data_IF_218068637774
#
_entry.id   IF_218068637774
#
_cell.length_a   1.000
_cell.length_b   1.000
_cell.length_c   1.000
_cell.angle_alpha   90.00
_cell.angle_beta   90.00
_cell.angle_gamma   90.00
#
_symmetry.space_group_name_H-M   'P 1'
#
loop_
_entity.id
_entity.type
_entity.pdbx_description
1 polymer ?
#
# COMPACT_ATOMS: atom_id res chain seq x y z
N UNK A 1 22.37 -12.05 26.22
CA UNK A 1 23.20 -12.67 24.72
C UNK A 1 22.13 -13.63 24.06
N UNK A 2 21.39 -14.21 24.46
CA UNK A 2 20.38 -15.00 23.31
C UNK A 2 19.56 -14.37 22.98
N UNK A 3 19.35 -13.03 23.05
CA UNK A 3 18.29 -12.00 22.39
C UNK A 3 19.35 -11.84 20.93
N UNK A 4 20.72 -11.38 21.05
CA UNK A 4 21.28 -10.81 19.81
C UNK A 4 21.43 -12.51 18.87
N UNK A 5 21.39 -13.79 19.25
CA UNK A 5 21.68 -14.60 18.49
C UNK A 5 20.48 -15.09 17.25
N UNK A 6 19.40 -14.80 18.00
CA UNK A 6 17.97 -14.72 17.29
C UNK A 6 17.88 -13.37 15.83
N UNK A 7 18.35 -12.23 16.51
CA UNK A 7 19.02 -11.42 15.14
C UNK A 7 20.11 -11.45 14.51
N UNK A 8 21.25 -11.90 14.78
CA UNK A 8 22.08 -12.49 13.83
C UNK A 8 21.36 -13.85 13.29
N UNK A 9 20.94 -14.67 13.67
CA UNK A 9 20.18 -16.07 12.70
C UNK A 9 19.26 -15.47 11.87
N UNK A 10 18.58 -14.36 11.67
CA UNK A 10 17.62 -13.90 10.66
C UNK A 10 18.72 -12.85 9.64
N UNK A 11 19.73 -11.91 10.20
CA UNK A 11 20.42 -11.26 9.33
C UNK A 11 21.16 -11.98 8.59
N UNK A 12 21.90 -13.16 9.42
CA UNK A 12 22.26 -14.21 8.94
C UNK A 12 21.93 -14.95 7.42
N UNK A 13 20.57 -15.19 7.32
CA UNK A 13 19.68 -15.46 6.72
C UNK A 13 19.47 -14.90 5.21
N UNK A 14 19.34 -13.33 6.02
CA UNK A 14 19.55 -12.72 4.81
C UNK A 14 20.75 -12.33 3.96
N UNK A 15 21.94 -12.06 4.73
CA UNK A 15 22.93 -12.08 3.54
C UNK A 15 23.21 -12.94 2.49
N UNK A 16 22.49 -13.86 2.67
CA UNK A 16 22.78 -15.37 1.57
C UNK A 16 21.79 -15.04 0.42
N UNK A 17 20.70 -14.06 0.68
CA UNK A 17 19.92 -14.05 -0.69
C UNK A 17 19.69 -12.51 -0.95
N UNK A 18 20.42 -11.37 -0.35
CA UNK A 18 20.20 -9.54 -0.99
C UNK A 18 21.24 -9.17 -1.36
N UNK A 19 21.36 -9.07 -2.33
CA UNK A 19 22.43 -7.57 -2.50
C UNK A 19 22.13 -6.22 -2.40
N UNK A 20 22.96 -5.89 -1.90
CA UNK A 20 23.41 -4.19 -1.05
C UNK A 20 22.41 -2.94 -1.62
N UNK A 21 21.13 -2.76 -2.29
CA UNK A 21 20.36 -1.74 -1.81
C UNK A 21 19.38 -2.58 -1.14
N UNK A 22 18.71 -3.79 -0.58
CA UNK A 22 17.81 -4.12 0.01
C UNK A 22 18.21 -3.71 1.00
N UNK A 23 19.20 -4.10 1.76
CA UNK A 23 19.71 -4.35 2.86
C UNK A 23 19.97 -2.91 3.74
N UNK A 24 20.05 -2.02 2.88
CA UNK A 24 20.16 -0.73 3.47
C UNK A 24 18.17 -0.32 3.78
N UNK A 25 17.32 -0.40 2.87
CA UNK A 25 15.54 -0.05 3.72
C UNK A 25 15.51 -1.30 4.74
N UNK A 26 16.13 -2.23 4.69
CA UNK A 26 15.53 -3.10 5.75
C UNK A 26 16.25 -2.82 7.23
N UNK A 27 17.51 -2.66 7.00
CA UNK A 27 18.26 -2.54 8.11
C UNK A 27 18.04 -1.01 8.70
N UNK A 28 17.68 -0.01 7.80
CA UNK A 28 17.12 1.15 8.03
C UNK A 28 15.99 1.18 9.27
N UNK A 29 14.86 0.22 8.66
CA UNK A 29 13.65 -0.17 9.38
C UNK A 29 13.73 -0.91 10.27
N UNK A 30 14.41 -2.04 10.91
CA UNK A 30 14.66 -2.57 12.01
C UNK A 30 15.48 -2.07 12.73
N UNK A 31 16.33 -0.69 12.21
CA UNK A 31 17.39 -0.56 13.42
C UNK A 31 16.54 0.66 13.84
N UNK A 32 15.74 1.83 13.02
CA UNK A 32 15.10 2.74 13.55
C UNK A 32 13.89 1.97 14.61
N UNK A 33 13.71 0.90 14.31
CA UNK A 33 12.16 0.15 15.31
C UNK A 33 13.02 -0.06 16.67
N UNK A 34 14.10 -0.69 16.55
CA UNK A 34 15.05 -1.11 17.39
C UNK A 34 15.31 0.05 18.32
N UNK A 35 16.17 1.02 17.80
CA UNK A 35 16.58 2.21 18.87
C UNK A 35 15.42 2.98 19.36
N UNK A 36 13.99 3.17 18.82
CA UNK A 36 12.89 3.48 19.69
C UNK A 36 12.65 2.86 20.60
N UNK A 37 12.64 1.40 20.38
CA UNK A 37 12.22 0.73 21.03
C UNK A 37 12.56 -0.09 22.71
N UNK A 38 14.10 0.86 22.26
CA UNK A 38 15.24 0.71 23.34
C UNK A 38 15.03 1.91 24.31
N UNK A 39 14.33 2.99 24.02
CA UNK A 39 14.26 3.72 24.50
C UNK A 39 12.91 3.89 25.34
N UNK A 40 11.81 2.98 25.17
CA UNK A 40 10.12 2.97 25.46
C UNK A 40 10.49 2.04 26.57
N UNK A 41 11.15 0.82 26.85
CA UNK A 41 11.52 -0.26 27.19
C UNK A 41 10.21 -1.29 27.50
N UNK A 42 9.42 -0.77 26.51
CA UNK A 42 8.56 -1.89 25.72
C UNK A 42 9.17 -3.20 25.73
N UNK A 43 8.07 -4.39 25.97
CA UNK A 43 8.47 -6.17 26.72
C UNK A 43 9.24 -6.53 25.07
N UNK A 44 10.19 -7.06 25.22
CA UNK A 44 11.09 -7.64 24.16
C UNK A 44 10.47 -8.74 23.16
N UNK A 45 9.32 -9.49 23.88
CA UNK A 45 8.54 -10.49 23.22
C UNK A 45 7.30 -10.68 22.45
N UNK A 46 6.91 -9.56 22.85
CA UNK A 46 6.12 -9.06 21.83
C UNK A 46 6.62 -8.22 20.58
N UNK A 47 7.59 -7.75 20.32
CA UNK A 47 8.31 -6.90 19.91
C UNK A 47 9.22 -7.88 19.04
N UNK A 48 9.52 -8.80 19.17
CA UNK A 48 10.26 -9.92 18.43
C UNK A 48 9.07 -10.41 17.51
N UNK A 49 7.92 -10.58 17.86
CA UNK A 49 6.95 -11.51 16.86
C UNK A 49 6.27 -10.43 15.80
N UNK A 50 5.76 -8.98 16.15
CA UNK A 50 5.72 -8.03 15.15
C UNK A 50 6.73 -8.18 14.21
N UNK A 51 7.88 -7.60 14.49
CA UNK A 51 9.34 -7.38 13.71
C UNK A 51 9.18 -8.35 12.96
N UNK A 52 9.63 -9.58 13.06
CA UNK A 52 9.77 -10.87 12.54
C UNK A 52 8.28 -11.46 11.13
N UNK A 53 7.28 -10.63 12.04
CA UNK A 53 5.96 -10.96 10.86
C UNK A 53 6.14 -10.13 10.00
N UNK A 54 6.43 -8.54 9.71
CA UNK A 54 6.64 -7.60 8.81
C UNK A 54 7.88 -7.78 7.81
N UNK A 55 8.66 -8.51 8.37
CA UNK A 55 9.98 -8.79 7.82
C UNK A 55 9.63 -9.98 6.85
N UNK A 56 8.75 -10.85 7.52
CA UNK A 56 8.20 -12.01 6.70
C UNK A 56 7.10 -11.28 5.34
N UNK A 57 6.21 -10.76 5.81
CA UNK A 57 5.63 -10.22 4.94
C UNK A 57 6.33 -9.22 3.79
N UNK A 58 7.59 -8.96 3.99
CA UNK A 58 7.92 -8.00 2.86
C UNK A 58 9.17 -8.90 1.97
N UNK A 59 9.53 -9.29 2.53
CA UNK A 59 10.43 -10.88 2.05
C UNK A 59 9.35 -11.73 1.00
N UNK A 60 8.18 -12.14 1.61
CA UNK A 60 7.12 -12.72 0.48
C UNK A 60 6.72 -11.88 -0.86
N UNK A 61 6.36 -10.73 -0.52
CA UNK A 61 6.28 -9.53 -1.71
C UNK A 61 7.10 -9.99 -2.42
N UNK A 62 7.80 -9.51 -2.02
CA UNK A 62 9.27 -9.35 -2.85
C UNK A 62 9.74 -10.54 -3.84
N UNK A 63 9.40 -11.72 -3.21
CA UNK A 63 9.58 -13.05 -4.02
C UNK A 63 8.21 -12.91 -5.10
N UNK A 64 7.08 -12.63 -4.66
CA UNK A 64 6.25 -12.85 -5.21
C UNK A 64 5.78 -11.91 -6.89
N UNK A 65 6.72 -10.24 -6.63
CA UNK A 65 6.91 -9.83 -7.63
C UNK A 65 8.04 -9.81 -8.52
N UNK A 66 9.27 -10.86 -7.91
CA UNK A 66 9.82 -11.70 -8.89
C UNK A 66 9.67 -12.96 -9.68
N UNK A 67 8.26 -14.06 -9.10
CA UNK A 67 7.84 -14.56 -9.68
C UNK A 67 7.20 -14.10 -10.88
N UNK A 68 5.89 -12.94 -10.52
CA UNK A 68 5.36 -12.20 -11.69
C UNK A 68 5.95 -12.00 -13.15
N UNK A 69 7.16 -10.87 -12.41
CA UNK A 69 8.76 -10.85 -13.23
C UNK A 69 9.03 -11.59 -14.65
N UNK A 70 8.99 -13.18 -13.69
CA UNK A 70 8.98 -13.83 -14.69
C UNK A 70 8.05 -14.74 -15.33
N UNK A 71 6.93 -13.95 -15.32
CA UNK A 71 5.78 -15.19 -15.33
C UNK A 71 5.50 -16.40 -14.71
N UNK A 72 6.21 -16.94 -14.02
CA UNK A 72 5.69 -17.76 -13.53
C UNK A 72 4.91 -18.15 -12.91
N UNK A 73 4.23 -19.59 -12.41
CA UNK A 73 3.19 -19.36 -11.94
C UNK A 73 3.43 -19.01 -10.23
N UNK A 74 2.51 -18.69 -9.49
CA UNK A 74 2.91 -18.36 -8.16
C UNK A 74 2.73 -19.72 -7.45
N UNK A 75 3.74 -20.75 -6.98
CA UNK A 75 3.82 -21.45 -6.24
C UNK A 75 2.54 -21.73 -4.91
N UNK A 76 1.61 -22.69 -5.11
CA UNK A 76 1.19 -22.61 -3.85
C UNK A 76 1.25 -22.79 -2.53
N UNK A 77 2.97 -22.97 -2.65
CA UNK A 77 3.80 -22.82 -1.11
C UNK A 77 3.73 -20.74 -0.92
N UNK A 78 4.21 -20.13 -1.99
CA UNK A 78 3.78 -18.67 -2.16
C UNK A 78 2.75 -18.13 -1.42
N UNK A 79 1.48 -19.17 -1.68
CA UNK A 79 0.02 -18.55 -1.20
C UNK A 79 0.18 -18.82 0.15
N UNK A 80 0.74 -19.94 0.70
CA UNK A 80 0.37 -20.66 1.75
C UNK A 80 1.53 -20.34 3.10
N UNK A 81 2.75 -19.35 2.60
CA UNK A 81 3.12 -18.52 3.18
C UNK A 81 2.71 -17.12 3.76
N UNK A 82 2.22 -16.32 2.59
CA UNK A 82 1.37 -15.39 2.67
C UNK A 82 0.18 -15.81 3.57
N UNK A 83 -0.38 -16.99 3.73
CA UNK A 83 -1.45 -17.16 4.42
C UNK A 83 -0.96 -17.23 5.84
N UNK A 84 0.15 -17.78 6.65
CA UNK A 84 0.92 -17.51 7.61
C UNK A 84 0.58 -15.90 8.27
N UNK A 85 1.17 -15.01 7.54
CA UNK A 85 1.13 -13.77 7.67
C UNK A 85 -0.09 -12.98 7.95
N UNK A 86 -0.72 -13.82 7.16
CA UNK A 86 -2.21 -13.10 7.79
C UNK A 86 -2.83 -12.95 8.62
N UNK A 87 -2.24 -13.64 10.24
CA UNK A 87 -2.55 -13.74 11.20
C UNK A 87 -1.82 -12.32 11.86
N UNK A 88 -1.33 -11.05 11.27
CA UNK A 88 -0.26 -10.49 12.20
C UNK A 88 -0.24 -8.68 11.61
N UNK A 89 -0.79 -8.62 10.52
CA UNK A 89 -1.18 -7.37 10.06
C UNK A 89 -2.46 -7.53 9.03
N UNK A 90 -3.78 -7.78 9.43
CA UNK A 90 -4.62 -8.30 8.87
C UNK A 90 -4.81 -7.61 7.33
N UNK A 91 -4.56 -6.12 7.39
CA UNK A 91 -5.30 -5.21 6.63
C UNK A 91 -4.30 -4.99 5.72
N UNK A 92 -3.22 -5.06 5.95
CA UNK A 92 -1.87 -4.48 4.73
C UNK A 92 -1.47 -5.42 3.85
N UNK A 93 -1.14 -6.67 4.50
CA UNK A 93 -1.18 -7.87 3.83
C UNK A 93 -2.23 -8.66 3.18
N UNK A 94 -3.07 -8.35 3.48
CA UNK A 94 -4.32 -9.29 2.64
C UNK A 94 -4.69 -8.17 1.31
N UNK A 95 -4.12 -6.79 1.50
CA UNK A 95 -4.38 -6.03 0.83
C UNK A 95 -3.18 -6.27 -0.41
N UNK A 96 -1.95 -6.41 0.07
CA UNK A 96 -0.67 -6.94 -0.82
C UNK A 96 -0.86 -8.57 -1.49
N UNK A 97 -1.42 -9.31 -0.63
CA UNK A 97 -2.07 -10.47 -1.72
C UNK A 97 -3.17 -10.06 -2.74
N UNK A 98 -3.98 -9.07 -2.57
CA UNK A 98 -5.30 -9.01 -2.99
C UNK A 98 -4.80 -8.96 -4.25
N UNK A 99 -3.57 -7.48 -4.08
CA UNK A 99 -2.75 -6.79 -5.42
C UNK A 99 -2.28 -7.69 -6.00
N UNK A 100 -1.60 -8.59 -5.10
CA UNK A 100 -0.91 -9.67 -5.80
C UNK A 100 -1.18 -10.38 -6.95
N UNK A 101 -2.54 -11.07 -6.44
CA UNK A 101 -3.47 -11.85 -6.98
C UNK A 101 -4.27 -11.08 -8.43
N UNK A 102 -4.21 -9.94 -8.04
CA UNK A 102 -5.02 -9.09 -9.35
C UNK A 102 -3.95 -9.11 -10.26
N UNK A 103 -2.87 -8.72 -9.94
CA UNK A 103 -2.00 -8.51 -11.35
C UNK A 103 -1.77 -9.89 -11.60
N UNK A 104 -1.92 -11.14 -10.82
CA UNK A 104 -2.15 -12.77 -11.52
C UNK A 104 -3.41 -12.30 -12.21
N UNK A 105 -4.29 -11.43 -12.52
CA UNK A 105 -5.82 -12.71 -12.98
C UNK A 105 -6.83 -12.97 -12.43
N UNK A 106 -6.33 -13.40 -11.14
CA UNK A 106 -7.16 -14.16 -10.28
C UNK A 106 -8.36 -13.52 -9.70
N UNK A 107 -8.82 -12.92 -10.29
CA UNK A 107 -10.10 -12.01 -9.97
C UNK A 107 -10.40 -12.51 -9.20
N UNK A 108 -11.71 -13.82 -9.01
CA UNK A 108 -12.55 -14.20 -7.95
C UNK A 108 -11.79 -14.26 -6.38
N UNK A 109 -10.00 -14.80 -6.63
CA UNK A 109 -9.53 -14.74 -5.56
C UNK A 109 -10.00 -13.60 -4.47
N UNK A 110 -9.00 -12.84 -5.35
CA UNK A 110 -9.20 -11.53 -5.14
C UNK A 110 -10.41 -10.07 -4.43
N UNK A 111 -11.93 -11.04 -4.70
CA UNK A 111 -13.05 -10.58 -4.61
C UNK A 111 -12.94 -11.08 -2.86
N UNK A 112 -12.97 -12.36 -2.86
CA UNK A 112 -13.09 -13.07 -1.91
C UNK A 112 -12.13 -12.21 -0.35
N UNK A 113 -10.36 -12.30 -0.47
CA UNK A 113 -10.47 -11.69 -0.04
C UNK A 113 -10.32 -10.43 0.75
N UNK A 114 -11.17 -9.59 -0.39
CA UNK A 114 -11.45 -8.05 -0.32
C UNK A 114 -12.86 -8.04 0.71
N UNK A 115 -13.18 -8.87 0.59
CA UNK A 115 -15.16 -9.35 0.96
C UNK A 115 -14.71 -9.71 2.52
N UNK A 116 -13.83 -10.80 2.65
CA UNK A 116 -13.48 -11.21 4.19
C UNK A 116 -12.63 -9.86 5.03
N UNK A 117 -11.52 -9.03 4.00
CA UNK A 117 -11.53 -7.79 4.61
C UNK A 117 -12.47 -6.95 5.24
N UNK A 118 -13.13 -6.65 4.45
CA UNK A 118 -14.22 -5.48 4.29
C UNK A 118 -15.22 -5.80 5.67
N UNK A 119 -15.28 -6.79 6.00
CA UNK A 119 -16.06 -7.79 7.40
C UNK A 119 -15.48 -7.40 8.49
N UNK A 120 -14.28 -7.31 8.64
CA UNK A 120 -13.11 -7.13 9.20
C UNK A 120 -12.96 -5.70 9.64
N UNK A 121 -13.11 -4.82 8.49
CA UNK A 121 -13.07 -2.88 8.97
C UNK A 121 -13.97 -2.56 9.51
N UNK A 122 -15.37 -3.37 9.07
CA UNK A 122 -16.61 -3.00 10.20
C UNK A 122 -16.49 -3.23 11.28
N UNK A 123 -15.20 -3.65 12.07
CA UNK A 123 -15.26 -4.35 13.42
C UNK A 123 -14.30 -3.55 14.27
N UNK A 124 -14.31 -1.83 13.97
CA UNK A 124 -13.77 -1.30 15.14
C UNK A 124 -12.25 -1.00 14.52
N UNK A 125 -12.08 -1.22 13.25
CA UNK A 125 -10.46 -1.13 12.73
C UNK A 125 -10.19 0.24 12.56
N UNK A 126 -8.96 0.74 13.70
CA UNK A 126 -8.43 2.51 13.62
C UNK A 126 -7.52 1.99 12.40
N UNK A 127 -7.37 3.12 11.32
CA UNK A 127 -6.21 3.73 10.29
C UNK A 127 -5.32 3.42 11.25
N UNK A 128 -4.03 3.56 11.17
CA UNK A 128 -2.57 3.64 11.57
C UNK A 128 -1.40 4.05 10.05
N UNK A 129 -1.22 5.35 10.10
CA UNK A 129 -0.20 5.20 9.14
C UNK A 129 1.45 4.84 9.92
N UNK A 130 1.87 4.08 9.54
CA UNK A 130 3.73 3.89 9.67
C UNK A 130 4.31 4.18 8.50
N UNK A 131 3.93 4.61 7.84
CA UNK A 131 5.00 5.58 6.59
C UNK A 131 5.10 6.75 6.54
N UNK A 132 4.50 8.00 7.71
CA UNK A 132 5.72 8.68 8.27
C UNK A 132 6.67 8.54 8.46
N UNK A 133 8.11 8.84 7.58
CA UNK A 133 9.33 8.68 8.02
C UNK A 133 8.99 9.50 9.85
N UNK A 134 9.68 8.79 10.76
CA UNK A 134 9.49 9.19 12.06
C UNK A 134 10.44 10.56 12.42
N UNK A 135 9.92 11.74 11.13
CA UNK A 135 10.89 13.16 11.79
C UNK A 135 10.62 14.10 13.07
N UNK A 136 10.39 13.20 13.43
CA UNK A 136 9.84 13.87 15.31
C UNK A 136 9.86 12.74 16.44
N UNK A 137 9.68 13.04 18.16
CA UNK A 137 9.35 12.21 18.98
C UNK A 137 7.67 12.41 19.28
N UNK A 138 6.45 12.95 18.22
CA UNK A 138 5.40 13.05 18.49
C UNK A 138 4.53 11.95 17.57
N UNK A 139 5.29 11.52 16.69
CA UNK A 139 4.72 10.50 15.76
C UNK A 139 4.92 9.07 16.29
N UNK A 140 6.47 9.08 17.05
CA UNK A 140 6.46 7.69 18.19
C UNK A 140 5.56 7.72 19.48
N UNK A 141 5.58 9.22 19.92
CA UNK A 141 4.44 9.20 21.24
C UNK A 141 3.51 8.89 21.00
N UNK A 142 2.84 9.13 19.53
CA UNK A 142 1.73 8.23 19.22
C UNK A 142 1.63 7.27 18.97
N UNK A 143 2.63 5.98 18.37
CA UNK A 143 2.51 5.15 18.34
C UNK A 143 2.98 4.22 19.80
N UNK A 144 3.79 4.93 20.55
CA UNK A 144 3.49 4.59 22.10
C UNK A 144 2.63 4.77 22.92
N UNK A 145 2.04 5.49 22.48
CA UNK A 145 0.33 5.94 23.32
C UNK A 145 -0.45 4.83 22.81
N UNK A 146 -0.53 4.65 21.63
CA UNK A 146 -1.56 3.24 20.75
C UNK A 146 -1.08 1.79 21.74
N UNK A 147 0.38 1.93 22.00
CA UNK A 147 0.96 0.66 22.37
C UNK A 147 0.93 -0.02 24.22
N UNK A 148 0.92 1.59 25.26
CA UNK A 148 1.07 1.58 26.26
C UNK A 148 -0.55 1.30 26.71
N UNK A 149 -1.18 1.95 26.14
CA UNK A 149 -2.72 1.55 26.95
C UNK A 149 -3.66 -0.10 26.08
N UNK A 150 -3.05 -1.08 25.66
CA UNK A 150 -3.27 -2.03 25.46
C UNK A 150 -2.35 -3.78 25.89
N UNK A 151 -3.31 -4.37 26.34
CA UNK A 151 -2.68 -5.30 27.16
C UNK A 151 -1.91 -6.27 25.58
N UNK A 152 -1.12 -7.65 25.83
CA UNK A 152 -0.38 -7.91 24.40
C UNK A 152 -1.58 -8.29 24.08
N UNK A 153 -2.54 -9.14 24.76
CA UNK A 153 -3.76 -10.08 24.13
C UNK A 153 -4.75 -9.39 23.46
N UNK A 154 -5.25 -7.87 23.69
CA UNK A 154 -5.55 -7.29 22.81
C UNK A 154 -4.91 -6.43 21.56
N UNK A 155 -3.68 -6.56 21.25
CA UNK A 155 -3.13 -6.62 20.12
C UNK A 155 -3.22 -7.92 19.27
N UNK A 156 -3.84 -9.05 20.14
CA UNK A 156 -4.25 -10.14 18.66
C UNK A 156 -5.33 -9.92 18.70
N UNK A 157 -5.99 -8.83 18.39
CA UNK A 157 -7.57 -8.65 18.22
C UNK A 157 -7.21 -7.48 16.45
N UNK A 158 -7.53 -7.57 15.52
CA UNK A 158 -7.71 -6.60 14.60
C UNK A 158 -8.12 -5.38 14.61
N UNK A 159 -7.56 -4.55 15.28
CA UNK A 159 -7.75 -3.05 15.69
C UNK A 159 -7.30 -1.97 15.10
N UNK A 160 -5.92 -2.56 14.04
CA UNK A 160 -5.31 -1.54 13.36
C UNK A 160 -4.97 -1.96 11.69
N UNK A 161 -5.17 -1.20 11.39
CA UNK A 161 -5.20 -1.05 9.42
C UNK A 161 -4.13 -0.02 9.22
N UNK A 162 -2.56 -0.95 8.76
CA UNK A 162 -1.60 -0.01 8.49
C UNK A 162 -1.84 0.19 7.13
N UNK A 163 -1.08 1.28 6.58
CA UNK A 163 -0.75 1.66 5.21
C UNK A 163 -0.21 0.65 4.17
N UNK A 164 -0.64 0.34 3.15
CA UNK A 164 -0.44 -0.02 2.22
C UNK A 164 0.93 0.30 1.25
N UNK A 165 2.13 -0.14 1.72
CA UNK A 165 3.61 -0.33 0.97
C UNK A 165 4.47 -0.56 -0.33
N UNK A 166 4.51 -0.23 -1.52
CA UNK A 166 4.93 -1.02 -2.22
C UNK A 166 6.14 -0.19 -2.54
N UNK A 167 7.31 -1.12 -3.17
CA UNK A 167 8.65 -0.83 -2.72
C UNK A 167 8.78 -0.82 -4.67
N UNK A 168 9.87 -0.34 -5.26
CA UNK A 168 10.58 -0.19 -6.70
C UNK A 168 10.73 -2.12 -7.07
N UNK A 169 10.99 -2.49 -5.99
CA UNK A 169 11.17 -4.38 -6.33
C UNK A 169 9.59 -5.15 -6.67
N UNK A 170 8.59 -4.17 -5.66
CA UNK A 170 7.04 -4.77 -5.58
C UNK A 170 6.29 -4.50 -7.22
N UNK A 171 7.10 -3.15 -8.25
CA UNK A 171 6.64 -3.01 -9.47
C UNK A 171 5.51 -4.17 -10.29
N UNK A 172 5.58 -5.21 -10.10
CA UNK A 172 5.01 -6.14 -11.05
C UNK A 172 3.93 -6.80 -9.99
N UNK A 173 3.34 -6.66 -8.36
CA UNK A 173 2.33 -7.04 -7.92
C UNK A 173 1.87 -5.71 -7.23
N UNK A 174 2.09 -4.38 -7.72
CA UNK A 174 1.95 -3.05 -7.99
C UNK A 174 0.45 -2.69 -9.01
N UNK A 175 -0.32 -2.69 -8.12
CA UNK A 175 -1.64 -1.98 -9.74
C UNK A 175 -1.03 -0.72 -10.20
N UNK A 176 -1.33 -0.94 -11.78
CA UNK A 176 -0.47 -0.17 -13.12
C UNK A 176 -0.89 1.34 -12.88
N UNK A 177 -1.61 2.12 -11.84
CA UNK A 177 -1.93 3.53 -11.41
C UNK A 177 -1.16 4.10 -10.33
N UNK A 178 -0.52 3.08 -9.67
CA UNK A 178 0.77 3.21 -8.67
C UNK A 178 1.90 3.05 -9.38
N UNK A 179 2.34 2.27 -10.56
CA UNK A 179 3.61 2.62 -10.60
C UNK A 179 4.17 3.77 -11.60
N UNK A 180 3.32 4.91 -10.97
CA UNK A 180 3.73 6.20 -11.63
C UNK A 180 3.73 6.88 -10.52
N UNK A 181 4.04 6.47 -9.70
CA UNK A 181 4.14 7.26 -8.25
C UNK A 181 5.68 7.53 -7.58
N UNK A 182 6.07 8.18 -8.13
CA UNK A 182 7.21 8.80 -7.60
C UNK A 182 7.66 9.92 -6.64
N UNK A 183 8.87 9.70 -5.66
CA UNK A 183 8.60 10.64 -4.55
C UNK A 183 9.96 11.69 -4.87
N UNK A 184 9.70 12.13 -6.27
CA UNK A 184 10.35 13.04 -6.93
C UNK A 184 10.22 14.35 -6.87
N UNK A 185 11.04 15.66 -7.10
CA UNK A 185 10.20 16.77 -7.88
C UNK A 185 10.43 16.55 -9.49
N UNK A 186 9.54 15.93 -10.41
CA UNK A 186 10.09 16.11 -11.92
C UNK A 186 9.00 17.05 -12.02
N UNK A 187 9.47 18.43 -13.23
CA UNK A 187 9.00 19.17 -14.15
C UNK A 187 8.29 18.33 -14.70
N UNK A 188 7.34 19.03 -15.04
CA UNK A 188 6.19 18.60 -16.96
C UNK A 188 6.89 18.22 -17.61
N UNK A 189 7.90 19.21 -17.75
CA UNK A 189 8.92 18.75 -19.35
C UNK A 189 9.61 17.72 -19.05
N UNK A 190 10.06 17.23 -17.90
CA UNK A 190 11.06 15.83 -17.81
C UNK A 190 9.84 14.36 -16.86
N UNK A 191 8.36 15.09 -16.98
CA UNK A 191 7.60 14.02 -17.62
C UNK A 191 7.09 13.91 -18.67
N UNK A 192 7.16 14.58 -19.13
CA UNK A 192 7.00 14.30 -20.82
C UNK A 192 7.98 13.89 -21.28
N UNK A 193 9.20 13.81 -21.17
CA UNK A 193 10.65 13.67 -22.04
C UNK A 193 10.82 12.09 -21.71
N UNK A 194 10.55 11.91 -20.31
CA UNK A 194 10.77 10.27 -19.99
C UNK A 194 9.93 8.68 -20.95
N UNK A 195 8.92 10.24 -21.99
CA UNK A 195 8.22 9.53 -22.81
C UNK A 195 7.16 8.00 -21.95
N UNK A 196 6.44 7.82 -22.76
CA UNK A 196 5.41 6.39 -22.63
C UNK A 196 5.93 4.97 -22.98
N UNK A 197 6.97 5.25 -22.81
CA UNK A 197 7.67 4.21 -23.60
C UNK A 197 8.72 3.36 -21.82
N UNK A 198 9.13 4.14 -21.27
CA UNK A 198 9.48 3.24 -19.82
C UNK A 198 8.03 3.16 -18.93
N UNK A 199 7.59 1.88 -18.84
CA UNK A 199 6.07 2.13 -18.45
C UNK A 199 6.21 1.41 -16.87
N UNK A 200 7.43 2.00 -16.36
CA UNK A 200 7.32 2.10 -14.41
C UNK A 200 8.21 3.27 -14.30
N UNK A 201 7.50 3.81 -13.73
CA UNK A 201 7.98 5.13 -13.01
C UNK A 201 7.98 5.30 -11.16
N UNK A 202 8.22 3.95 -10.65
CA UNK A 202 8.04 3.41 -9.28
C UNK A 202 9.53 3.70 -7.97
N UNK A 203 9.61 4.71 -7.35
CA UNK A 203 10.33 4.45 -6.18
C UNK A 203 9.81 4.03 -5.09
N UNK A 204 8.70 4.17 -4.45
CA UNK A 204 7.60 3.68 -3.61
C UNK A 204 6.49 4.04 -3.67
N UNK A 205 5.47 3.51 -2.83
CA UNK A 205 4.02 3.79 -3.37
C UNK A 205 3.21 3.30 -2.05
N UNK A 206 2.94 4.43 -1.58
CA UNK A 206 1.86 4.13 -0.51
C UNK A 206 1.22 4.73 -0.06
N UNK A 207 -0.52 3.84 0.45
CA UNK A 207 -1.74 4.09 0.10
C UNK A 207 -2.00 3.68 1.29
N UNK A 208 -3.52 4.89 1.71
CA UNK A 208 -4.31 4.43 2.90
C UNK A 208 -5.04 2.76 2.58
N UNK A 209 -5.17 2.23 3.36
CA UNK A 209 -5.28 0.91 3.63
C UNK A 209 -6.91 0.82 3.35
N UNK A 210 -7.54 1.86 4.03
CA UNK A 210 -9.18 1.50 3.30
C UNK A 210 -9.70 2.26 2.02
N UNK A 211 -9.40 3.34 1.38
CA UNK A 211 -9.17 4.06 0.48
C UNK A 211 -8.93 2.36 -0.82
N UNK A 212 -7.18 2.11 -0.68
CA UNK A 212 -6.68 1.01 -1.25
C UNK A 212 -8.16 -0.50 -1.43
N UNK A 213 -8.38 -0.59 -0.43
CA UNK A 213 -9.24 -1.59 -0.12
C UNK A 213 -10.67 -1.31 -1.03
N UNK A 214 -11.03 -0.71 -1.05
CA UNK A 214 -12.32 -0.54 -2.29
C UNK A 214 -12.17 -0.05 -3.35
N UNK A 215 -10.28 0.59 -3.63
CA UNK A 215 -10.18 0.76 -5.02
C UNK A 215 -10.08 -0.59 -5.81
N UNK A 216 -9.34 -1.73 -5.05
CA UNK A 216 -8.84 -2.81 -5.07
C UNK A 216 -10.47 -3.77 -6.11
N UNK A 217 -11.54 -3.03 -4.75
CA UNK A 217 -12.97 -4.09 -4.86
C UNK A 217 -13.35 -3.46 -6.34
N UNK A 218 -13.36 -2.10 -6.59
CA UNK A 218 -13.79 -1.58 -7.79
C UNK A 218 -12.83 -2.22 -9.37
N UNK A 219 -11.67 -2.26 -9.11
CA UNK A 219 -10.97 -3.06 -10.25
C UNK A 219 -11.38 -4.64 -10.53
N UNK A 220 -11.67 -5.22 -9.52
CA UNK A 220 -12.20 -6.39 -9.43
C UNK A 220 -13.24 -6.60 -9.86
N UNK A 221 -14.24 -6.08 -9.38
CA UNK A 221 -15.46 -5.95 -9.82
C UNK A 221 -15.63 -5.90 -11.55
N UNK A 222 -15.02 -4.68 -11.63
CA UNK A 222 -14.93 -4.52 -13.02
C UNK A 222 -14.49 -5.39 -13.92
N UNK A 223 -13.66 -5.88 -13.20
CA UNK A 223 -12.61 -7.35 -14.23
C UNK A 223 -13.91 -8.77 -14.34
N UNK A 224 -14.39 -8.55 -13.51
CA UNK A 224 -15.25 -9.68 -13.37
C UNK A 224 -16.79 -9.22 -14.17
N UNK A 225 -16.64 -7.99 -14.75
CA UNK A 225 -18.00 -7.32 -15.23
C UNK A 225 -19.57 -7.53 -14.61
N UNK A 226 -18.98 -7.17 -12.77
CA UNK A 226 -20.33 -7.17 -11.81
C UNK A 226 -20.36 -5.95 -11.80
N UNK A 227 -20.69 -5.27 -12.45
CA UNK A 227 -21.06 -3.67 -12.87
C UNK A 227 -22.10 -2.97 -11.40
N UNK A 228 -23.10 -3.33 -10.86
CA UNK A 228 -23.60 -2.98 -9.86
C UNK A 228 -22.84 -2.96 -8.37
N UNK A 229 -21.96 -4.03 -8.21
CA UNK A 229 -21.24 -3.77 -7.35
C UNK A 229 -19.94 -2.88 -7.71
N UNK A 230 -19.60 -2.66 -8.70
CA UNK A 230 -18.65 -1.91 -8.95
C UNK A 230 -18.66 -0.52 -9.09
N UNK A 231 -20.21 0.01 -9.23
CA UNK A 231 -20.68 1.37 -8.71
C UNK A 231 -21.03 1.17 -7.80
N UNK A 232 -21.42 0.49 -7.16
CA UNK A 232 -21.83 0.72 -4.94
C UNK A 232 -20.25 1.18 -4.42
N UNK A 233 -19.10 -0.01 -4.99
CA UNK A 233 -18.13 0.10 -4.20
C UNK A 233 -16.81 1.54 -4.53
N UNK A 234 -17.87 2.32 -5.72
CA UNK A 234 -16.81 3.68 -6.62
C UNK A 234 -17.93 4.72 -5.08
N UNK A 235 -18.90 4.81 -4.97
CA UNK A 235 -20.01 5.29 -4.28
C UNK A 235 -19.35 5.26 -2.69
N UNK A 236 -18.99 4.03 -1.97
CA UNK A 236 -18.32 3.88 -0.71
C UNK A 236 -16.99 4.32 -1.08
N UNK A 237 -16.35 4.25 -2.10
CA UNK A 237 -14.62 4.68 -2.41
C UNK A 237 -15.04 6.54 -1.87
N UNK A 238 -15.45 7.51 -2.92
CA UNK A 238 -16.07 8.26 -2.98
C UNK A 238 -16.12 9.37 -1.72
N UNK A 239 -17.06 8.43 -0.89
CA UNK A 239 -18.13 8.65 0.25
C UNK A 239 -16.94 8.89 1.27
N UNK A 240 -16.00 7.69 1.29
CA UNK A 240 -14.89 7.33 2.37
C UNK A 240 -13.88 8.72 2.01
N UNK A 241 -13.53 9.09 0.79
CA UNK A 241 -12.34 10.00 0.51
C UNK A 241 -13.15 11.74 0.93
N UNK A 242 -14.37 11.57 0.19
CA UNK A 242 -14.73 12.91 0.63
C UNK A 242 -15.66 13.59 1.54
N UNK A 243 -16.00 12.47 2.47
CA UNK A 243 -17.46 13.32 3.72
C UNK A 243 -16.48 13.57 4.80
N UNK A 244 -16.21 15.50 4.78
CA UNK A 244 -15.35 15.60 5.53
C UNK A 244 -15.99 15.64 7.06
N UNK A 245 -17.20 15.06 7.39
CA UNK A 245 -17.97 14.83 8.32
C UNK A 245 -17.66 13.55 9.17
N UNK A 246 -16.88 12.47 8.76
CA UNK A 246 -16.42 11.22 9.16
C UNK A 246 -15.24 11.23 9.98
N UNK A 247 -14.55 12.29 10.72
CA UNK A 247 -12.88 12.09 10.74
C UNK A 247 -12.16 11.10 10.36
N UNK A 248 -12.16 10.18 9.16
CA UNK A 248 -11.86 9.46 8.76
C UNK A 248 -10.31 10.02 8.43
N UNK A 249 -9.26 10.30 9.16
CA UNK A 249 -8.32 10.31 8.69
C UNK A 249 -7.56 9.45 7.93
N UNK A 250 -7.08 10.34 7.02
CA UNK A 250 -6.63 10.06 5.41
C UNK A 250 -5.12 10.41 5.99
N UNK A 251 -4.12 9.51 5.78
CA UNK A 251 -2.45 10.09 6.20
C UNK A 251 -2.34 10.03 4.93
N UNK A 252 -3.04 9.74 3.55
CA UNK A 252 -2.34 9.72 2.53
C UNK A 252 -3.48 10.50 1.32
N UNK A 253 -4.15 11.68 1.82
CA UNK A 253 -5.15 12.07 1.34
C UNK A 253 -4.91 12.21 -0.80
N UNK A 254 -3.76 12.57 -0.99
CA UNK A 254 -3.72 12.68 -2.26
C UNK A 254 -3.33 11.59 -3.00
N UNK A 255 -3.07 10.36 -2.60
CA UNK A 255 -3.19 8.99 -3.03
C UNK A 255 -4.36 8.46 -2.98
N UNK A 256 -5.14 9.02 -2.11
CA UNK A 256 -6.66 8.61 -2.31
C UNK A 256 -7.18 8.87 -3.22
N UNK A 257 -7.15 10.62 -3.53
CA UNK A 257 -7.54 11.38 -4.46
C UNK A 257 -7.05 10.51 -5.58
N UNK A 258 -6.04 10.46 -6.38
CA UNK A 258 -5.42 9.77 -7.51
C UNK A 258 -6.43 8.74 -7.69
N UNK A 259 -6.57 7.34 -6.38
CA UNK A 259 -7.26 6.36 -6.88
C UNK A 259 -8.91 6.52 -7.32
N UNK A 260 -9.06 7.57 -6.71
CA UNK A 260 -10.64 7.96 -6.89
C UNK A 260 -10.73 8.53 -8.54
N UNK A 261 -9.76 9.75 -9.09
CA UNK A 261 -9.59 10.70 -9.84
C UNK A 261 -9.37 9.42 -11.50
N UNK A 262 -8.88 7.96 -11.16
CA UNK A 262 -8.45 6.69 -11.47
C UNK A 262 -9.80 6.00 -12.00
N UNK A 263 -10.59 6.08 -10.97
CA UNK A 263 -12.07 5.06 -10.94
C UNK A 263 -12.93 5.80 -12.04
N UNK A 264 -12.69 7.49 -11.92
CA UNK A 264 -13.65 7.95 -12.89
C UNK A 264 -13.42 8.11 -14.45
N UNK A 265 -12.02 8.01 -14.39
CA UNK A 265 -11.10 7.87 -15.93
C UNK A 265 -12.39 6.69 -16.48
N UNK A 266 -11.95 5.64 -16.02
CA UNK A 266 -12.26 4.32 -16.29
C UNK A 266 -13.49 3.84 -16.67
N UNK A 267 -14.67 4.77 -15.94
CA UNK A 267 -16.11 5.10 -16.93
C UNK A 267 -16.00 6.05 -17.75
N UNK A 268 -15.05 6.62 -17.93
CA UNK A 268 -15.24 7.67 -19.21
C UNK A 268 -15.84 9.34 -18.45
N UNK A 269 -15.78 9.25 -17.59
CA UNK A 269 -15.67 10.72 -17.21
C UNK A 269 -14.82 11.38 -16.81
N UNK A 270 -14.44 11.90 -17.57
CA UNK A 270 -13.11 12.51 -17.72
C UNK A 270 -12.90 14.08 -16.85
N UNK A 271 -14.32 14.93 -16.76
CA UNK A 271 -14.63 15.92 -16.21
C UNK A 271 -14.51 15.74 -14.58
N UNK A 272 -14.43 14.57 -14.16
CA UNK A 272 -14.43 13.98 -12.80
C UNK A 272 -13.27 13.72 -12.32
N UNK A 273 -12.85 12.65 -12.98
CA UNK A 273 -11.19 12.54 -13.51
C UNK A 273 -10.53 13.37 -13.14
N UNK A 274 -10.39 14.33 -14.05
CA UNK A 274 -9.65 15.81 -13.78
C UNK A 274 -9.60 16.60 -12.51
N UNK A 275 -10.91 16.47 -11.97
CA UNK A 275 -11.18 17.85 -10.82
C UNK A 275 -10.27 16.41 -9.55
N UNK A 276 -10.79 15.29 -9.56
CA UNK A 276 -9.89 14.51 -8.25
C UNK A 276 -8.35 14.60 -8.45
N UNK A 277 -7.63 14.42 -9.86
CA UNK A 277 -6.40 14.26 -10.20
C UNK A 277 -6.01 15.78 -9.64
N UNK A 278 -6.60 16.94 -10.02
CA UNK A 278 -6.09 18.21 -9.42
C UNK A 278 -6.17 18.62 -8.17
N UNK A 279 -7.45 18.18 -7.77
CA UNK A 279 -7.66 17.75 -6.01
C UNK A 279 -6.13 17.32 -5.49
N UNK A 280 -6.05 15.88 -5.91
CA UNK A 280 -4.85 15.08 -5.83
C UNK A 280 -3.03 15.63 -5.89
N UNK A 281 -3.31 16.73 -7.00
CA UNK A 281 -2.07 17.22 -6.89
C UNK A 281 -1.88 18.55 -5.75
N UNK A 282 -3.18 19.22 -5.38
CA UNK A 282 -3.34 20.47 -4.51
C UNK A 282 -2.74 20.31 -2.75
N UNK A 283 -3.14 18.55 -2.51
CA UNK A 283 -2.56 18.23 -1.31
C UNK A 283 -1.40 17.93 -1.12
N UNK A 284 -0.68 17.72 -2.26
CA UNK A 284 1.26 17.39 -2.23
C UNK A 284 1.88 18.52 -2.81
N UNK A 285 1.21 19.59 -3.50
CA UNK A 285 2.10 20.25 -4.66
C UNK A 285 2.15 19.64 -5.86
N UNK A 286 3.54 19.97 -6.53
CA UNK A 286 3.54 19.64 -7.97
C UNK A 286 4.82 18.52 -7.57
N UNK A 287 4.76 17.94 -6.32
CA UNK A 287 5.64 16.69 -6.13
C UNK A 287 4.93 15.51 -6.69
N UNK A 288 3.62 15.42 -7.03
CA UNK A 288 2.88 14.01 -7.18
C UNK A 288 2.53 14.27 -8.67
N UNK A 289 3.96 13.67 -9.22
CA UNK A 289 4.50 13.16 -10.21
C UNK A 289 3.10 11.79 -11.16
N UNK A 290 2.83 11.01 -10.70
CA UNK A 290 1.44 10.05 -10.76
C UNK A 290 0.33 11.37 -10.79
N UNK A 291 -0.21 11.91 -10.55
CA UNK A 291 -1.18 12.63 -10.71
C UNK A 291 -1.23 13.39 -12.07
N UNK A 292 -0.08 14.24 -12.06
CA UNK A 292 0.42 14.68 -13.06
C UNK A 292 0.58 14.28 -14.48
N UNK A 293 1.10 12.81 -14.56
CA UNK A 293 1.16 12.41 -15.46
C UNK A 293 -0.45 11.64 -16.08
N UNK A 294 -1.10 11.36 -15.31
CA UNK A 294 -3.05 11.48 -15.34
C UNK A 294 -3.90 12.36 -15.77
N UNK A 295 -3.44 13.45 -15.51
CA UNK A 295 -3.93 15.17 -15.85
C UNK A 295 -3.78 15.63 -17.35
N UNK A 296 -2.30 14.80 -17.72
CA UNK A 296 -1.37 15.02 -18.93
C UNK A 296 -2.29 14.70 -20.28
N UNK A 297 -2.68 13.41 -19.48
CA UNK A 297 -3.12 11.70 -20.15
C UNK A 297 -4.18 12.34 -20.71
N UNK A 298 -4.96 12.35 -19.88
CA UNK A 298 -6.81 12.78 -19.75
C UNK A 298 -6.80 14.34 -20.92
N UNK A 299 -6.42 15.22 -20.56
CA UNK A 299 -6.34 16.16 -21.34
C UNK A 299 -6.05 16.16 -22.78
N UNK A 300 -4.95 15.23 -23.04
CA UNK A 300 -4.70 14.73 -24.17
C UNK A 300 -6.13 13.86 -25.50
N UNK A 301 -6.63 12.66 -24.37
CA UNK A 301 -7.71 12.09 -24.92
C UNK A 301 -9.15 12.70 -24.77
N UNK A 302 -9.15 13.84 -23.89
CA UNK A 302 -10.23 14.71 -24.36
C UNK A 302 -10.28 15.65 -25.06
N UNK A 303 -9.18 16.31 -25.71
CA UNK A 303 -8.69 16.84 -26.74
C UNK A 303 -8.85 16.16 -28.07
N UNK A 304 -8.80 14.71 -28.13
CA UNK A 304 -9.03 13.64 -28.93
C UNK A 304 -10.42 13.91 -29.53
N UNK A 305 -10.66 13.44 -28.86
CA UNK A 305 -12.64 13.48 -28.61
C UNK A 305 -13.37 14.49 -28.76
N UNK A 306 -13.29 15.57 -28.62
CA UNK A 306 -13.80 17.26 -28.91
C UNK A 306 -13.81 17.52 -30.08
N UNK A 307 -11.98 17.06 -31.09
CA UNK A 307 -11.85 17.70 -31.89
C UNK A 307 -12.29 16.83 -33.06
#
# INVERSE_FOLDING_TARGET
MLKFECLEQCLSCERTLLNTSLEHDIHYTIRNVFEYMFSTNARLETISFVVVKHLFAFQNSIQSSNCLRLRSVLGNESIRRFKYILNTDLASCRLKLASILYCSGHLRAVARVLEDLERIYHSKVKAVCGCVELEGDRDLQVFADMLSGHSVNEFSKPQFACCVRFLRQEVYCTPVILLFKMNRNMSEKEVAQRGYADKQWMDNAVVDSRPFLHYLQYLTYRGLGEREKQLHVLGVLEFNICDTRKQIQLYHPNTALHLLGHCYEMEGDYDSALHYYDESLRCCGTTNNAANWHVQRVRRVRRLISG
#
